data_IF_783037644448
#
_entry.id   IF_783037644448
#
_cell.length_a   1.000
_cell.length_b   1.000
_cell.length_c   1.000
_cell.angle_alpha   90.00
_cell.angle_beta   90.00
_cell.angle_gamma   90.00
#
_symmetry.space_group_name_H-M   'P 1'
#
loop_
_entity.id
_entity.type
_entity.pdbx_description
1 polymer ?
#
# COMPACT_ATOMS: atom_id res chain seq x y z
N UNK A 1 -26.86 -4.10 -11.52
CA UNK A 1 -26.32 -5.46 -11.49
C UNK A 1 -25.35 -5.95 -10.97
N UNK A 2 -25.29 -6.28 -9.64
CA UNK A 2 -24.05 -6.53 -8.51
C UNK A 2 -23.16 -7.14 -9.26
N UNK A 3 -21.78 -6.37 -9.34
CA UNK A 3 -20.78 -7.85 -9.43
C UNK A 3 -20.89 -8.89 -8.71
N UNK A 4 -20.24 -9.83 -9.10
CA UNK A 4 -20.11 -10.99 -7.96
C UNK A 4 -19.08 -11.05 -7.12
N UNK A 5 -19.31 -11.01 -6.05
CA UNK A 5 -18.28 -10.94 -4.78
C UNK A 5 -17.10 -11.43 -5.05
N UNK A 6 -16.12 -11.12 -5.46
CA UNK A 6 -14.65 -11.93 -5.74
C UNK A 6 -14.23 -12.57 -4.47
N UNK A 7 -14.39 -13.75 -4.13
CA UNK A 7 -14.09 -14.35 -2.80
C UNK A 7 -12.73 -13.87 -2.06
N UNK A 8 -12.56 -13.86 -1.25
CA UNK A 8 -11.46 -13.04 -0.48
C UNK A 8 -10.74 -14.37 -0.57
N UNK A 9 -9.76 -13.93 -0.90
CA UNK A 9 -8.31 -14.91 -0.76
C UNK A 9 -7.17 -15.03 0.37
N UNK A 10 -6.55 -15.77 1.40
CA UNK A 10 -5.91 -15.49 2.24
C UNK A 10 -4.53 -16.23 1.95
N UNK A 11 -3.56 -15.33 2.30
CA UNK A 11 -2.25 -15.74 1.31
C UNK A 11 -1.20 -15.44 2.95
N UNK A 12 -0.62 -16.57 2.85
CA UNK A 12 1.13 -16.62 3.55
C UNK A 12 2.24 -15.38 3.04
N UNK A 13 2.65 -14.75 3.78
CA UNK A 13 3.59 -13.56 3.63
C UNK A 13 4.65 -14.28 2.37
N UNK A 14 5.04 -15.11 2.19
CA UNK A 14 6.39 -15.80 1.34
C UNK A 14 6.05 -15.75 0.26
N UNK A 15 4.03 -16.22 -0.30
CA UNK A 15 3.90 -16.38 -1.46
C UNK A 15 3.13 -15.09 -2.35
N UNK A 16 2.93 -14.11 -1.30
CA UNK A 16 1.71 -13.12 -1.64
C UNK A 16 1.69 -12.08 -2.47
N UNK A 17 3.49 -12.14 -2.64
CA UNK A 17 3.89 -10.97 -3.84
C UNK A 17 3.92 -11.69 -4.76
N UNK A 18 3.89 -13.14 -5.05
CA UNK A 18 3.69 -14.01 -6.66
C UNK A 18 2.11 -13.57 -7.28
N UNK A 19 1.31 -13.90 -6.16
CA UNK A 19 -0.32 -14.54 -6.48
C UNK A 19 -0.81 -12.83 -6.76
N UNK A 20 -0.02 -11.80 -5.92
CA UNK A 20 -0.70 -10.33 -6.40
C UNK A 20 -0.23 -10.29 -7.77
N UNK A 21 0.51 -10.44 -8.04
CA UNK A 21 1.27 -10.08 -9.10
C UNK A 21 0.55 -10.85 -10.94
N UNK A 22 0.37 -11.99 -10.53
CA UNK A 22 -0.50 -12.69 -11.08
C UNK A 22 -1.97 -11.72 -11.42
N UNK A 23 -2.64 -11.58 -10.08
CA UNK A 23 -3.51 -11.03 -10.00
C UNK A 23 -3.66 -9.44 -10.76
N UNK A 24 -2.82 -9.06 -10.87
CA UNK A 24 -2.32 -7.67 -11.58
C UNK A 24 -2.06 -7.47 -13.05
N UNK A 25 -1.59 -8.80 -13.01
CA UNK A 25 -1.51 -9.17 -14.82
C UNK A 25 -2.92 -9.91 -15.41
N UNK A 26 -3.68 -10.35 -14.73
CA UNK A 26 -5.03 -10.14 -15.02
C UNK A 26 -6.16 -9.47 -15.64
N UNK A 27 -5.59 -8.29 -14.56
CA UNK A 27 -6.66 -7.10 -14.38
C UNK A 27 -5.69 -5.75 -15.04
N UNK A 28 -5.06 -5.80 -15.91
CA UNK A 28 -4.26 -5.15 -16.84
C UNK A 28 -4.48 -6.11 -18.11
N UNK A 29 -4.68 -7.36 -18.58
CA UNK A 29 -5.24 -8.18 -19.93
C UNK A 29 -6.55 -7.46 -19.55
N UNK A 30 -7.74 -7.61 -18.82
CA UNK A 30 -8.88 -7.58 -18.48
C UNK A 30 -9.62 -6.04 -19.26
N UNK A 31 -8.55 -4.80 -18.49
CA UNK A 31 -8.50 -3.61 -19.16
C UNK A 31 -8.32 -3.41 -20.30
N UNK A 32 -7.10 -3.76 -21.19
CA UNK A 32 -7.03 -4.17 -22.19
C UNK A 32 -7.89 -4.81 -23.19
N UNK A 33 -8.70 -5.58 -22.95
CA UNK A 33 -9.95 -6.27 -23.90
C UNK A 33 -11.01 -5.01 -23.62
N UNK A 34 -11.57 -4.84 -22.58
CA UNK A 34 -12.45 -3.51 -22.37
C UNK A 34 -12.02 -2.38 -23.16
N UNK A 35 -10.85 -2.34 -23.13
CA UNK A 35 -10.62 -0.72 -24.07
C UNK A 35 -10.97 -1.12 -25.90
N UNK A 36 -10.72 -2.48 -26.23
CA UNK A 36 -11.13 -2.89 -27.56
C UNK A 36 -9.89 -2.73 -28.37
N UNK A 37 -9.05 -2.59 -27.24
CA UNK A 37 -7.75 -2.60 -28.23
C UNK A 37 -7.20 -4.07 -28.51
N UNK A 38 -8.11 -5.08 -29.04
CA UNK A 38 -7.63 -6.18 -30.06
C UNK A 38 -6.38 -6.15 -30.33
N UNK A 39 -5.25 -6.83 -30.00
CA UNK A 39 -4.31 -6.83 -30.34
C UNK A 39 -2.96 -7.06 -29.59
N UNK A 40 -3.51 -7.30 -28.48
CA UNK A 40 -2.56 -7.95 -27.20
C UNK A 40 -2.18 -9.13 -27.55
N UNK A 41 -0.65 -8.98 -28.18
CA UNK A 41 0.43 -10.03 -28.65
C UNK A 41 0.52 -10.74 -27.41
N UNK A 42 0.64 -12.38 -27.72
CA UNK A 42 1.09 -13.23 -26.52
C UNK A 42 2.27 -12.70 -26.25
N UNK A 43 3.30 -11.74 -26.66
CA UNK A 43 4.54 -11.29 -25.94
C UNK A 43 3.97 -10.54 -24.89
N UNK A 44 3.38 -9.68 -25.28
CA UNK A 44 2.41 -8.78 -23.96
C UNK A 44 2.46 -9.26 -22.08
N UNK A 45 1.92 -10.13 -22.70
CA UNK A 45 1.41 -11.55 -21.45
C UNK A 45 2.31 -12.08 -21.04
N UNK A 46 2.98 -12.62 -22.21
CA UNK A 46 4.26 -12.90 -21.57
C UNK A 46 5.20 -12.23 -20.91
N UNK A 47 5.22 -10.60 -21.25
CA UNK A 47 6.76 -10.19 -20.75
C UNK A 47 5.95 -9.59 -19.42
N UNK A 48 5.04 -9.40 -18.78
CA UNK A 48 4.18 -9.29 -17.61
C UNK A 48 4.48 -10.44 -16.19
N UNK A 49 4.10 -11.99 -17.61
CA UNK A 49 4.40 -12.98 -16.45
C UNK A 49 6.02 -13.13 -16.25
N UNK A 50 6.60 -12.98 -17.52
CA UNK A 50 8.10 -13.20 -17.44
C UNK A 50 9.10 -12.18 -16.42
N UNK A 51 8.41 -10.53 -16.44
CA UNK A 51 8.42 -9.52 -15.07
C UNK A 51 8.17 -10.18 -13.66
N UNK A 52 6.85 -10.80 -13.70
CA UNK A 52 6.38 -11.36 -12.47
C UNK A 52 7.56 -12.36 -11.73
N UNK A 53 8.02 -13.61 -13.13
CA UNK A 53 8.78 -14.19 -12.69
C UNK A 53 10.26 -13.90 -12.05
N UNK A 54 10.49 -13.03 -13.28
CA UNK A 54 12.07 -12.10 -12.72
C UNK A 54 12.11 -11.39 -11.71
N UNK A 55 11.31 -10.83 -11.03
CA UNK A 55 11.23 -10.32 -9.93
C UNK A 55 10.88 -11.19 -8.50
N UNK A 56 10.67 -12.65 -8.68
CA UNK A 56 10.36 -13.53 -7.95
C UNK A 56 11.56 -14.20 -7.43
N UNK A 57 12.15 -13.93 -8.97
CA UNK A 57 14.03 -15.10 -8.36
C UNK A 57 14.97 -13.67 -7.83
N UNK A 58 14.92 -12.49 -8.11
CA UNK A 58 15.67 -11.67 -7.36
C UNK A 58 14.96 -10.88 -5.47
N UNK A 59 15.73 -12.05 -4.99
CA UNK A 59 15.83 -12.14 -3.65
C UNK A 59 17.28 -11.36 -3.22
N UNK A 60 17.26 -10.09 -3.15
CA UNK A 60 18.30 -9.58 -3.28
C UNK A 60 18.04 -7.92 -3.39
N UNK A 61 18.63 -7.11 -2.88
CA UNK A 61 19.05 -5.37 -2.63
C UNK A 61 18.81 -4.57 -4.11
N UNK A 62 18.26 -5.18 -5.17
CA UNK A 62 17.91 -4.75 -6.95
C UNK A 62 16.75 -3.92 -6.75
N UNK A 63 16.66 -3.12 -7.68
CA UNK A 63 15.53 -1.91 -7.60
C UNK A 63 14.72 -2.67 -8.53
N UNK A 64 13.73 -3.01 -8.68
CA UNK A 64 12.38 -3.35 -9.30
C UNK A 64 12.59 -2.76 -10.85
N UNK A 65 12.84 -3.59 -11.82
CA UNK A 65 12.94 -3.40 -13.47
C UNK A 65 11.57 -3.18 -13.69
N UNK A 66 11.19 -2.31 -13.30
CA UNK A 66 9.77 -1.34 -14.15
C UNK A 66 10.33 0.00 -15.16
N UNK A 67 11.31 0.22 -14.93
CA UNK A 67 11.23 1.17 -15.58
C UNK A 67 11.58 1.89 -17.02
N UNK A 68 11.38 0.94 -17.55
CA UNK A 68 11.75 1.41 -19.19
C UNK A 68 10.46 0.87 -19.65
N UNK A 69 9.44 0.48 -19.77
CA UNK A 69 8.38 0.13 -21.38
C UNK A 69 7.43 0.97 -21.91
N UNK A 70 7.57 1.36 -22.47
CA UNK A 70 6.67 2.98 -23.30
C UNK A 70 5.51 2.12 -23.47
N UNK A 71 5.04 0.82 -23.60
CA UNK A 71 4.33 0.26 -24.21
C UNK A 71 2.59 -0.48 -23.09
N UNK A 72 3.01 -0.38 -22.04
CA UNK A 72 1.69 -0.91 -20.91
C UNK A 72 1.01 0.35 -20.82
N UNK A 73 -0.29 0.80 -21.32
CA UNK A 73 -1.27 1.83 -21.34
C UNK A 73 -2.12 1.77 -20.14
N UNK A 74 -2.11 0.10 -20.09
CA UNK A 74 -3.16 0.30 -18.51
C UNK A 74 -2.63 -0.11 -17.13
N UNK A 75 -2.90 0.90 -16.00
CA UNK A 75 -2.31 1.28 -15.25
C UNK A 75 -3.02 0.25 -14.12
N UNK A 76 -2.72 -0.50 -13.27
CA UNK A 76 -3.53 -1.08 -12.08
C UNK A 76 -3.28 -0.70 -10.94
N UNK A 77 -4.23 0.33 -9.78
CA UNK A 77 -3.48 0.79 -8.37
C UNK A 77 -4.25 -0.57 -7.25
N UNK A 78 -3.01 -0.93 -6.43
CA UNK A 78 -3.00 -1.47 -5.51
C UNK A 78 -3.52 -0.68 -3.98
N UNK A 79 -4.28 -0.96 -3.29
CA UNK A 79 -4.17 -0.24 -1.63
C UNK A 79 -4.19 -1.63 -0.51
N UNK A 80 -3.09 -1.29 -0.18
CA UNK A 80 -2.62 -1.87 0.88
C UNK A 80 -2.71 -1.38 2.53
N UNK A 81 -3.85 -2.35 3.24
CA UNK A 81 -4.03 -1.33 4.59
C UNK A 81 -3.39 -2.78 5.75
N UNK A 82 -3.52 -2.33 6.91
CA UNK A 82 -3.51 -3.17 7.58
C UNK A 82 -3.07 -2.14 9.30
N UNK A 83 -3.04 -2.89 10.26
CA UNK A 83 -2.54 -1.81 11.49
C UNK A 83 -1.17 -1.59 11.57
N UNK A 84 -0.60 -0.83 12.59
CA UNK A 84 1.23 -0.36 12.52
C UNK A 84 1.79 -1.59 12.31
N UNK A 85 2.64 -1.69 12.08
CA UNK A 85 3.86 -2.53 12.02
C UNK A 85 3.79 -3.98 11.38
N UNK A 86 2.77 -3.76 10.88
CA UNK A 86 2.03 -5.15 10.17
C UNK A 86 3.26 -5.45 8.71
N UNK A 87 3.88 -5.02 8.22
CA UNK A 87 4.46 -4.75 6.75
C UNK A 87 4.11 -4.20 5.54
N UNK A 88 3.20 -3.47 5.96
CA UNK A 88 2.63 -2.79 4.95
C UNK A 88 3.31 -2.13 3.63
N UNK A 89 4.35 -1.21 3.86
CA UNK A 89 5.26 -0.60 2.82
C UNK A 89 6.57 -1.74 3.06
N UNK A 90 7.04 -3.02 3.22
CA UNK A 90 7.77 -3.57 3.05
C UNK A 90 7.14 -4.44 2.08
N UNK A 91 5.76 -5.02 1.46
CA UNK A 91 5.04 -5.53 0.72
C UNK A 91 5.18 -4.56 -0.29
N UNK A 92 4.43 -3.45 -0.23
CA UNK A 92 4.67 -2.29 -1.25
C UNK A 92 5.72 -2.15 -2.35
N UNK A 93 6.90 -1.84 -1.05
CA UNK A 93 8.05 -1.53 -2.00
C UNK A 93 8.76 -2.88 -2.97
N UNK A 94 8.33 -4.29 -2.65
CA UNK A 94 8.05 -4.99 -3.74
C UNK A 94 7.42 -5.57 -4.38
N UNK A 95 6.70 -4.78 -5.18
CA UNK A 95 5.34 -4.76 -5.68
C UNK A 95 5.54 -3.30 -6.96
N UNK A 96 6.08 -2.10 -6.24
CA UNK A 96 6.50 -1.19 -7.14
C UNK A 96 7.30 0.19 -6.70
N UNK A 97 7.71 0.88 -7.81
CA UNK A 97 8.58 1.89 -7.21
C UNK A 97 7.63 2.75 -7.14
N UNK A 98 6.42 3.03 -8.13
CA UNK A 98 5.69 4.12 -7.23
C UNK A 98 4.60 3.68 -6.17
N UNK A 99 4.76 4.00 -4.94
CA UNK A 99 4.21 4.31 -3.17
C UNK A 99 3.81 5.10 -2.92
N UNK A 100 2.67 5.45 -2.87
CA UNK A 100 2.09 6.82 -2.01
C UNK A 100 1.76 6.54 -0.61
N UNK A 101 2.59 6.92 0.30
CA UNK A 101 1.79 6.48 1.99
C UNK A 101 0.80 7.45 2.58
N UNK A 102 -0.21 6.81 2.90
CA UNK A 102 -1.26 7.35 3.49
C UNK A 102 -0.73 8.49 4.07
N UNK A 103 0.28 8.26 5.29
CA UNK A 103 0.93 9.15 5.86
C UNK A 103 1.81 10.25 5.40
N UNK A 104 1.94 10.64 4.58
CA UNK A 104 1.90 11.80 4.03
C UNK A 104 0.82 12.52 3.81
N UNK A 105 -0.67 12.34 4.27
CA UNK A 105 -1.66 13.32 4.14
C UNK A 105 -2.37 13.05 5.34
N UNK A 106 -1.31 12.94 6.47
CA UNK A 106 -2.02 12.78 8.22
C UNK A 106 -1.67 14.32 8.36
N UNK A 107 -2.47 15.03 9.29
CA UNK A 107 -2.47 16.19 10.04
C UNK A 107 -1.21 16.30 10.87
N UNK A 108 -0.75 17.92 10.80
CA UNK A 108 0.47 17.77 11.80
C UNK A 108 -0.36 17.44 13.07
N UNK A 109 0.79 16.82 13.91
CA UNK A 109 0.77 16.33 15.23
C UNK A 109 0.71 17.21 16.15
N UNK A 110 1.64 18.51 16.37
CA UNK A 110 1.67 19.70 17.11
C UNK A 110 0.39 20.29 17.21
N UNK A 111 -0.62 20.67 15.92
CA UNK A 111 -2.57 20.99 16.33
C UNK A 111 -3.20 19.68 16.26
N UNK A 112 -2.87 18.67 16.39
CA UNK A 112 -3.87 17.56 16.48
C UNK A 112 -3.50 16.81 17.67
N UNK A 113 -4.88 16.43 18.38
CA UNK A 113 -4.56 15.96 20.18
C UNK A 113 -4.34 14.62 19.43
N UNK A 114 -3.71 13.62 20.48
CA UNK A 114 -3.16 12.11 20.04
C UNK A 114 -4.05 11.14 19.72
N UNK A 115 -5.61 11.23 20.41
CA UNK A 115 -6.86 10.24 20.21
C UNK A 115 -7.38 10.63 19.15
N UNK A 116 -6.79 11.72 17.81
CA UNK A 116 -7.46 12.15 16.60
C UNK A 116 -6.65 11.97 15.27
N UNK A 117 -5.22 11.63 15.78
CA UNK A 117 -3.85 11.45 14.75
C UNK A 117 -4.09 10.70 13.61
N UNK A 118 -4.87 9.19 14.08
CA UNK A 118 -5.30 8.23 13.31
C UNK A 118 -6.65 8.19 12.66
N UNK A 119 -7.15 8.99 13.17
CA UNK A 119 -8.49 8.91 12.62
C UNK A 119 -8.65 9.66 11.56
N UNK A 120 -9.22 9.09 10.27
CA UNK A 120 -9.21 9.06 8.99
C UNK A 120 -9.75 10.42 8.26
N UNK A 121 -11.16 10.77 9.46
CA UNK A 121 -11.18 12.61 8.90
C UNK A 121 -10.69 13.28 9.57
N UNK A 122 -9.40 13.46 10.14
CA UNK A 122 -8.13 14.42 10.50
C UNK A 122 -7.34 14.08 8.69
N UNK A 123 -7.34 12.97 8.27
CA UNK A 123 -6.44 12.70 7.15
C UNK A 123 -6.57 13.41 6.03
N UNK A 124 -5.79 14.14 5.21
CA UNK A 124 -6.81 14.55 3.65
C UNK A 124 -6.51 13.67 2.52
N UNK A 125 -8.07 12.34 2.99
CA UNK A 125 -7.66 11.46 2.07
C UNK A 125 -8.39 12.16 0.55
N UNK A 126 -9.08 13.13 0.48
CA UNK A 126 -9.75 13.51 -0.95
C UNK A 126 -8.69 13.69 -1.96
N UNK A 127 -7.74 14.46 -1.01
CA UNK A 127 -6.12 14.76 -1.54
C UNK A 127 -5.65 13.57 -2.19
N UNK A 128 -5.39 12.31 -1.49
CA UNK A 128 -4.87 11.24 -1.87
C UNK A 128 -5.73 10.49 -2.88
N UNK A 129 -7.00 10.76 -2.70
CA UNK A 129 -7.68 10.37 -3.79
C UNK A 129 -7.77 10.82 -5.73
N UNK A 130 -7.59 12.00 -5.16
CA UNK A 130 -6.92 12.73 -6.27
C UNK A 130 -5.75 12.67 -7.14
N UNK A 131 -4.68 12.46 -6.22
CA UNK A 131 -3.62 11.59 -6.87
C UNK A 131 -3.53 10.70 -6.79
N UNK A 132 -4.19 9.83 -6.77
CA UNK A 132 -4.29 8.32 -7.13
C UNK A 132 -5.17 8.49 -8.44
N UNK A 133 -5.96 9.42 -8.68
CA UNK A 133 -6.93 9.47 -9.86
C UNK A 133 -5.62 9.68 -10.95
N UNK A 134 -5.21 10.60 -10.81
CA UNK A 134 -3.75 11.46 -11.65
C UNK A 134 -2.87 10.44 -12.14
N UNK A 135 -2.30 9.71 -11.10
CA UNK A 135 -1.44 8.51 -11.27
C UNK A 135 -2.09 7.72 -11.96
N UNK A 136 -2.86 6.97 -12.13
CA UNK A 136 -3.99 6.11 -13.03
C UNK A 136 -4.04 6.21 -14.13
N UNK A 137 -4.06 7.69 -14.43
CA UNK A 137 -4.36 8.76 -15.72
C UNK A 137 -2.71 8.71 -16.22
N UNK A 138 -1.96 8.28 -15.69
CA UNK A 138 -0.35 8.35 -16.14
C UNK A 138 0.32 9.71 -15.84
N UNK A 139 -0.51 10.34 -15.23
CA UNK A 139 0.27 12.10 -14.87
C UNK A 139 0.86 11.75 -13.51
N UNK A 140 1.46 12.52 -13.66
CA UNK A 140 2.80 12.68 -12.46
C UNK A 140 2.16 13.59 -10.86
N UNK A 141 2.59 13.13 -10.12
CA UNK A 141 1.99 13.84 -8.82
C UNK A 141 2.88 14.95 -7.98
N UNK A 142 1.93 15.74 -7.31
CA UNK A 142 3.35 16.49 -6.49
C UNK A 142 2.49 16.22 -5.01
N UNK A 143 2.78 15.06 -4.13
CA UNK A 143 2.36 15.04 -2.76
C UNK A 143 3.01 15.74 -1.69
N UNK A 144 2.61 15.33 -0.49
CA UNK A 144 2.81 16.18 0.55
C UNK A 144 3.86 15.16 1.31
N UNK A 145 5.22 15.75 1.70
CA UNK A 145 6.16 15.10 2.76
C UNK A 145 5.57 14.95 4.33
N UNK A 146 5.49 13.79 4.81
CA UNK A 146 5.45 13.39 6.20
C UNK A 146 6.56 13.15 6.97
N UNK A 147 7.39 14.01 7.48
CA UNK A 147 8.30 13.67 8.32
C UNK A 147 7.64 12.71 9.75
N UNK A 148 8.65 11.68 10.30
CA UNK A 148 8.37 11.21 11.98
C UNK A 148 9.62 11.30 12.10
N UNK A 149 10.07 12.42 11.98
CA UNK A 149 11.31 13.27 13.14
C UNK A 149 10.44 14.40 13.94
N UNK A 150 9.76 15.30 12.87
CA UNK A 150 9.40 16.62 13.24
C UNK A 150 7.62 16.14 13.57
N UNK A 151 7.38 15.03 13.15
CA UNK A 151 5.48 14.39 13.21
C UNK A 151 4.83 15.89 12.55
N UNK A 152 5.06 16.10 11.16
CA UNK A 152 4.39 17.50 10.15
C UNK A 152 4.64 17.08 9.53
N UNK A 153 3.98 17.65 8.03
CA UNK A 153 4.52 17.89 6.67
C UNK A 153 5.46 18.95 6.20
N UNK A 154 6.56 18.00 5.73
CA UNK A 154 7.39 19.30 5.20
C UNK A 154 8.12 19.86 3.82
N UNK A 155 7.25 19.26 3.22
CA UNK A 155 7.06 20.05 1.47
C UNK A 155 6.69 19.50 0.67
N UNK A 156 7.00 19.14 -0.31
CA UNK A 156 6.25 18.43 -1.24
C UNK A 156 7.30 17.58 -2.32
N UNK A 157 6.88 16.17 -2.70
CA UNK A 157 8.04 15.79 -3.98
C UNK A 157 7.26 15.01 -5.01
N UNK A 158 7.91 14.71 -5.90
CA UNK A 158 7.28 14.59 -6.95
C UNK A 158 7.04 12.93 -7.23
N UNK A 159 5.93 12.57 -7.91
CA UNK A 159 6.06 11.03 -7.62
C UNK A 159 5.89 10.75 -9.07
N UNK A 160 6.07 9.82 -9.97
CA UNK A 160 5.97 9.62 -11.34
C UNK A 160 5.31 8.56 -11.64
N UNK A 161 4.20 8.50 -12.50
CA UNK A 161 3.16 7.38 -12.50
C UNK A 161 3.97 6.09 -13.24
N UNK A 162 4.03 5.04 -12.48
CA UNK A 162 3.97 3.91 -13.16
C UNK A 162 3.11 2.58 -13.44
N UNK A 163 3.68 1.45 -14.38
CA UNK A 163 2.44 0.95 -14.60
C UNK A 163 1.62 0.24 -13.58
N UNK A 164 2.09 0.00 -12.37
CA UNK A 164 1.82 -0.12 -10.80
C UNK A 164 1.79 0.93 -9.70
N UNK A 165 0.93 0.97 -9.49
CA UNK A 165 0.47 2.36 -8.39
C UNK A 165 0.33 1.80 -7.29
N UNK A 166 1.16 1.92 -5.85
CA UNK A 166 0.85 1.16 -5.09
C UNK A 166 0.22 2.68 -3.46
N UNK A 167 -1.01 2.28 -3.33
CA UNK A 167 -1.17 3.19 -2.30
C UNK A 167 -1.04 2.79 -0.82
N UNK A 168 -0.26 2.56 0.00
CA UNK A 168 -0.18 1.67 1.22
C UNK A 168 -0.16 2.49 2.53
N UNK A 169 -1.44 2.27 3.51
CA UNK A 169 -0.96 2.69 4.59
C UNK A 169 -2.24 2.52 5.70
N UNK A 170 -2.52 2.70 6.88
CA UNK A 170 -3.84 2.44 7.53
C UNK A 170 -5.13 2.58 7.31
N UNK A 171 -5.15 4.01 6.35
CA UNK A 171 -6.46 4.46 5.26
C UNK A 171 -6.63 3.87 4.34
N UNK A 172 -5.65 3.15 3.18
CA UNK A 172 -5.36 2.75 2.39
C UNK A 172 -7.06 2.24 1.75
N UNK A 173 -7.32 1.92 2.41
CA UNK A 173 -8.82 0.92 2.07
C UNK A 173 -9.96 1.62 2.79
N UNK A 174 -9.57 3.01 3.29
CA UNK A 174 -10.96 4.07 3.39
C UNK A 174 -11.79 3.90 2.14
N UNK A 175 -12.94 3.99 2.46
CA UNK A 175 -13.69 4.33 1.21
C UNK A 175 -13.40 5.15 0.19
N UNK A 176 -12.86 6.44 0.72
CA UNK A 176 -12.50 7.68 -0.26
C UNK A 176 -11.32 7.15 -1.35
N UNK A 177 -9.96 6.87 -0.79
CA UNK A 177 -9.07 5.98 -1.87
C UNK A 177 -9.87 4.90 -2.35
N UNK A 178 -10.14 4.14 -1.54
CA UNK A 178 -11.07 2.40 -2.34
C UNK A 178 -11.30 2.88 -3.61
N UNK A 179 -12.23 3.54 -3.47
CA UNK A 179 -12.27 4.34 -4.98
C UNK A 179 -11.72 4.21 -6.10
N UNK A 180 -10.59 4.30 -6.12
CA UNK A 180 -9.82 4.08 -6.94
C UNK A 180 -8.80 2.91 -7.19
N UNK A 181 -8.96 2.00 -6.63
CA UNK A 181 -8.19 0.88 -6.58
C UNK A 181 -8.39 -0.25 -7.16
N UNK A 182 -7.84 -0.97 -7.88
CA UNK A 182 -8.15 -2.39 -8.30
C UNK A 182 -7.66 -3.40 -7.86
N UNK A 183 -6.84 -3.45 -6.86
CA UNK A 183 -6.64 -4.50 -5.81
C UNK A 183 -6.37 -4.05 -4.77
N UNK A 184 -7.37 -4.85 -3.70
CA UNK A 184 -7.36 -4.32 -2.52
C UNK A 184 -6.94 -5.74 -0.99
N UNK A 185 -5.69 -4.99 -0.72
CA UNK A 185 -4.72 -5.91 0.10
C UNK A 185 -5.15 -5.69 1.75
N UNK A 186 -4.93 -6.43 2.72
CA UNK A 186 -5.22 -6.19 4.19
C UNK A 186 -3.93 -7.08 4.47
N UNK A 187 -2.90 -6.32 5.31
CA UNK A 187 -1.72 -7.29 5.89
C UNK A 187 -1.92 -7.84 7.37
N UNK A 188 -2.24 -8.54 7.82
CA UNK A 188 -2.37 -8.76 8.76
C UNK A 188 -1.32 -9.59 9.86
N UNK A 189 -1.04 -8.65 11.17
CA UNK A 189 0.23 -9.66 12.02
C UNK A 189 -0.89 -9.35 13.36
N UNK A 190 0.27 -10.61 14.33
CA UNK A 190 0.11 -10.30 15.45
C UNK A 190 0.20 -8.50 16.49
N UNK A 191 -0.25 -8.17 17.12
CA UNK A 191 0.25 -7.31 17.90
C UNK A 191 1.85 -7.33 18.85
N UNK A 192 1.71 -8.35 18.92
CA UNK A 192 3.13 -8.74 19.55
C UNK A 192 4.33 -8.59 18.25
N UNK A 193 4.30 -8.72 17.65
CA UNK A 193 4.80 -9.04 16.49
C UNK A 193 5.29 -7.53 15.65
N UNK A 194 4.10 -6.96 15.72
CA UNK A 194 3.56 -5.52 14.99
C UNK A 194 4.36 -4.17 15.96
N UNK A 195 4.15 -4.62 17.50
CA UNK A 195 5.21 -4.03 18.38
C UNK A 195 6.69 -3.98 18.42
N UNK A 196 6.87 -5.16 18.17
CA UNK A 196 8.76 -5.35 18.47
C UNK A 196 8.89 -4.57 17.12
N UNK A 197 8.58 -4.91 16.15
CA UNK A 197 9.19 -3.69 14.68
C UNK A 197 8.93 -2.18 14.87
N UNK A 198 7.74 -1.83 15.94
CA UNK A 198 7.82 -0.19 16.24
C UNK A 198 8.87 0.19 16.93
N UNK A 199 9.27 -0.87 18.03
CA UNK A 199 10.12 -0.71 18.83
C UNK A 199 11.27 -0.33 18.15
N UNK A 200 11.68 -1.51 17.33
CA UNK A 200 13.27 -1.17 16.69
C UNK A 200 13.28 -0.24 15.68
N UNK A 201 12.12 0.43 15.29
CA UNK A 201 12.37 1.79 14.47
C UNK A 201 12.35 2.66 15.34
N UNK A 202 12.02 2.88 16.37
CA UNK A 202 12.31 3.83 17.87
C UNK A 202 14.02 4.03 18.40
N UNK A 203 14.43 2.10 18.26
CA UNK A 203 15.43 2.03 19.13
C UNK A 203 16.59 2.55 18.08
N UNK A 204 16.43 2.46 16.60
CA UNK A 204 17.54 2.54 15.30
C UNK A 204 17.65 4.27 15.48
N UNK A 205 16.23 5.09 15.83
CA UNK A 205 16.09 6.39 15.55
C UNK A 205 15.75 7.08 14.42
N UNK A 206 14.88 5.87 13.24
CA UNK A 206 14.36 6.18 12.53
C UNK A 206 12.60 6.97 12.51
N UNK A 207 12.11 6.31 13.64
CA UNK A 207 11.66 7.27 14.85
C UNK A 207 11.49 7.83 15.75
N UNK A 208 11.37 9.28 15.97
CA UNK A 208 12.25 10.11 17.23
C UNK A 208 10.86 10.20 18.36
N UNK A 209 9.73 9.43 18.47
CA UNK A 209 8.51 9.40 19.28
C UNK A 209 9.31 9.13 20.43
N UNK A 210 10.56 7.96 21.08
CA UNK A 210 10.61 7.46 21.78
C UNK A 210 10.06 6.39 22.51
N UNK A 211 10.65 5.48 23.01
CA UNK A 211 9.93 3.99 23.22
C UNK A 211 9.05 4.24 23.99
N UNK A 212 9.00 4.82 25.01
CA UNK A 212 8.12 4.56 26.25
C UNK A 212 6.86 5.27 25.65
N UNK A 213 6.64 6.84 24.90
CA UNK A 213 6.27 7.23 24.32
C UNK A 213 5.39 6.36 23.11
N UNK A 214 5.81 5.81 22.49
CA UNK A 214 5.96 4.71 21.55
C UNK A 214 4.56 3.85 21.54
N UNK A 215 5.14 3.43 22.85
CA UNK A 215 4.44 2.13 23.77
C UNK A 215 3.17 2.42 24.29
N UNK A 216 2.88 3.67 24.58
CA UNK A 216 1.25 4.81 25.17
C UNK A 216 1.03 4.67 24.08
N UNK A 217 1.11 5.37 22.75
CA UNK A 217 0.49 5.59 21.95
C UNK A 217 0.13 4.32 21.04
N UNK A 218 0.98 3.49 20.76
CA UNK A 218 1.03 1.98 20.17
C UNK A 218 -0.88 1.44 21.13
N UNK A 219 -0.79 1.32 22.29
CA UNK A 219 -1.73 0.56 23.18
C UNK A 219 -3.33 1.56 23.31
N UNK A 220 -3.18 2.65 23.12
CA UNK A 220 -3.90 3.44 23.76
C UNK A 220 -4.83 4.64 22.76
N UNK A 221 -4.11 4.20 22.16
CA UNK A 221 -4.71 5.56 20.15
C UNK A 221 -4.28 4.31 19.40
N UNK A 222 -3.48 4.23 19.37
CA UNK A 222 -2.96 3.53 17.26
C UNK A 222 -4.26 1.94 17.29
N UNK A 223 -3.65 1.24 17.91
CA UNK A 223 -4.49 -0.10 17.95
C UNK A 223 -5.98 0.29 17.89
N UNK A 224 -6.27 0.69 19.38
CA UNK A 224 -8.01 1.21 19.33
C UNK A 224 -8.18 2.00 18.47
N UNK A 225 -7.86 2.71 18.16
CA UNK A 225 -8.32 3.51 16.65
C UNK A 225 -8.26 2.39 15.20
N UNK A 226 -7.72 2.16 15.01
CA UNK A 226 -7.81 1.20 13.66
C UNK A 226 -8.54 0.01 14.04
N UNK A 227 -8.26 -0.54 15.06
CA UNK A 227 -9.57 -1.44 15.30
C UNK A 227 -10.95 -1.39 15.16
N UNK A 228 -11.14 0.27 15.16
CA UNK A 228 -12.24 0.85 14.64
C UNK A 228 -12.78 0.25 13.31
N UNK A 229 -11.95 0.19 12.56
CA UNK A 229 -11.92 0.25 10.92
C UNK A 229 -11.55 -1.21 10.34
N UNK A 230 -10.33 -1.46 11.18
CA UNK A 230 -10.47 -2.98 10.61
C UNK A 230 -10.83 -4.02 10.26
N UNK A 231 -12.20 -4.56 11.16
CA UNK A 231 -13.20 -5.11 9.83
C UNK A 231 -13.65 -5.01 9.11
N UNK A 232 -13.68 -3.95 8.90
CA UNK A 232 -14.71 -3.52 7.46
C UNK A 232 -13.69 -3.03 6.39
N UNK A 233 -12.26 -2.93 6.46
CA UNK A 233 -10.98 -2.83 5.86
C UNK A 233 -10.51 -4.54 5.05
N UNK A 234 -10.68 -5.24 6.58
CA UNK A 234 -10.46 -6.82 6.08
C UNK A 234 -11.34 -6.87 4.99
N UNK A 235 -12.82 -6.93 5.52
CA UNK A 235 -13.92 -7.36 4.86
C UNK A 235 -13.79 -7.07 3.46
N UNK A 236 -13.57 -5.61 2.71
CA UNK A 236 -13.10 -5.16 1.74
C UNK A 236 -12.01 -5.70 1.22
N UNK A 237 -10.92 -6.27 1.40
CA UNK A 237 -9.66 -6.39 1.04
C UNK A 237 -9.93 -8.44 -0.34
N UNK A 238 -9.75 -7.83 -1.08
CA UNK A 238 -9.51 -9.15 -2.11
C UNK A 238 -8.80 -10.34 -1.32
N UNK A 239 -7.41 -9.35 -0.94
CA UNK A 239 -6.17 -10.48 -0.40
C UNK A 239 -6.00 -10.01 1.35
N UNK A 240 -5.96 -10.74 1.79
CA UNK A 240 -5.61 -10.75 3.56
C UNK A 240 -4.20 -11.99 3.58
N UNK A 241 -3.13 -11.10 3.70
CA UNK A 241 -1.60 -11.28 3.68
C UNK A 241 -1.68 -11.80 5.13
N UNK A 242 -1.22 -13.29 5.41
CA UNK A 242 -0.61 -13.28 6.82
C UNK A 242 1.29 -12.99 7.17
N UNK A 243 1.21 -11.99 7.80
CA UNK A 243 2.68 -11.69 8.29
C UNK A 243 3.06 -11.45 9.82
N UNK A 244 2.91 -13.15 10.13
CA UNK A 244 3.20 -13.61 12.19
C UNK A 244 4.73 -13.88 12.08
N UNK A 245 5.81 -13.24 11.21
CA UNK A 245 6.93 -12.97 11.91
C UNK A 245 7.72 -14.17 11.48
N UNK A 246 6.88 -15.23 10.95
CA UNK A 246 7.64 -16.95 10.87
C UNK A 246 8.39 -16.71 9.36
N UNK A 247 8.45 -15.74 8.76
CA UNK A 247 9.39 -15.69 7.60
C UNK A 247 10.47 -14.70 7.75
N UNK A 248 11.46 -15.35 8.74
CA UNK A 248 13.54 -14.87 8.87
C UNK A 248 13.24 -13.03 8.93
N UNK A 249 13.52 -12.81 10.21
CA UNK A 249 14.54 -12.03 10.23
C UNK A 249 15.37 -11.85 9.72
#
# INVERSE_FOLDING_TARGET
MSEPMRKQEMLQWNGARARILDAVAEIAAAKRLAAGRAGGNSEDMKLVTDIARKNAAAVGNETPIYATHTGVTERVVIGITGPVGAGKSTLAAQLSSCVIATDHYFPNYDVTPEHLRDVPEHSDLPRLASDLAALRRGEDVTIPVWSFVSHSREGYQRVQGAPIVVCEGIHALHEIPRAHLDISIYVDAPSTVRWSRWEALELSGVRQLGVEQARAFFHEFAEPIFGRFAGGYKSAARFVVVNDGAAGL
#
